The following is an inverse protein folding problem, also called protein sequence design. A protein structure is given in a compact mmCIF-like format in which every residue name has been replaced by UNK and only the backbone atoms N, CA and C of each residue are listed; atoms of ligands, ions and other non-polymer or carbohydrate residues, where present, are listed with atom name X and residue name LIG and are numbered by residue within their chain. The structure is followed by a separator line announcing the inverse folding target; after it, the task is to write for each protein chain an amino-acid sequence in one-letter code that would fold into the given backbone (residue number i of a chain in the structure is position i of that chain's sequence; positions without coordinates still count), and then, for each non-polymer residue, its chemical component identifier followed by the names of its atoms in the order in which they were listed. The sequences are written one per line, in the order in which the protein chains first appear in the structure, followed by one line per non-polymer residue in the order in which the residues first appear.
data_IF_879403483789
#
_entry.id   IF_879403483789
#
_cell.length_a   1.000
_cell.length_b   1.000
_cell.length_c   1.000
_cell.angle_alpha   90.00
_cell.angle_beta   90.00
_cell.angle_gamma   90.00
#
_symmetry.space_group_name_H-M   'P 1'
#
loop_
_entity.id
_entity.type
_entity.pdbx_description
1 polymer ?
#
# COMPACT_ATOMS: atom_id res chain seq x y z
N UNK A 1 19.79 6.50 22.37
CA UNK A 1 18.73 5.75 22.52
C UNK A 1 17.55 5.90 22.70
N UNK A 2 17.06 7.34 21.92
CA UNK A 2 15.66 8.25 22.42
C UNK A 2 14.94 8.06 20.93
N UNK A 3 15.53 7.37 20.13
CA UNK A 3 14.77 7.20 18.77
C UNK A 3 14.28 6.32 18.19
N UNK A 4 14.30 5.29 19.25
CA UNK A 4 12.71 4.11 18.94
C UNK A 4 11.81 4.52 19.66
N UNK A 5 11.04 5.20 20.09
CA UNK A 5 10.08 6.10 20.94
C UNK A 5 9.18 6.97 19.71
N UNK A 6 9.14 6.94 18.50
CA UNK A 6 9.14 7.84 17.88
C UNK A 6 7.14 7.47 17.67
N UNK A 7 6.20 9.03 18.66
CA UNK A 7 4.78 8.13 18.12
C UNK A 7 4.07 7.58 17.18
N UNK A 8 4.69 7.32 16.24
CA UNK A 8 3.82 6.60 14.92
C UNK A 8 4.54 5.28 15.31
N UNK A 9 5.53 5.06 16.13
CA UNK A 9 6.28 3.64 16.40
C UNK A 9 4.97 3.35 17.20
N UNK A 10 4.97 3.76 18.19
CA UNK A 10 4.15 3.70 19.45
C UNK A 10 2.25 3.22 18.97
N UNK A 11 2.29 3.87 18.01
CA UNK A 11 0.17 4.16 17.87
C UNK A 11 0.58 2.93 16.62
N UNK A 12 1.42 2.75 15.97
CA UNK A 12 1.95 1.35 15.67
C UNK A 12 1.62 -0.09 16.33
N UNK A 13 2.68 0.21 17.21
CA UNK A 13 2.69 -1.16 18.25
C UNK A 13 0.64 -1.43 18.85
N UNK A 14 0.77 -0.04 19.13
CA UNK A 14 -1.10 -0.15 19.76
C UNK A 14 -2.04 -0.50 18.41
N UNK A 15 -2.18 0.26 17.99
CA UNK A 15 -2.92 -0.35 16.45
C UNK A 15 -2.56 -2.04 15.93
N UNK A 16 -1.81 -2.14 15.96
CA UNK A 16 -1.60 -3.65 15.70
C UNK A 16 -2.04 -4.46 16.98
N UNK A 17 -1.66 -4.55 18.08
CA UNK A 17 -2.31 -5.15 19.64
C UNK A 17 -3.68 -5.28 19.61
N UNK A 18 -4.10 -4.39 19.54
CA UNK A 18 -5.59 -3.74 19.09
C UNK A 18 -6.21 -4.96 18.01
N UNK A 19 -5.96 -5.10 16.81
CA UNK A 19 -6.17 -5.89 15.57
C UNK A 19 -5.85 -7.04 15.81
N UNK A 20 -4.44 -7.62 16.75
CA UNK A 20 -3.97 -9.05 16.61
C UNK A 20 -5.29 -9.52 18.21
N UNK A 21 -5.43 -8.90 18.97
CA UNK A 21 -6.39 -9.38 19.73
C UNK A 21 -8.00 -9.50 19.52
N UNK A 22 -8.21 -8.49 18.57
CA UNK A 22 -10.16 -8.75 18.43
C UNK A 22 -10.52 -9.18 17.20
N UNK A 23 -9.40 -9.51 16.21
CA UNK A 23 -10.04 -10.67 14.85
C UNK A 23 -8.66 -11.64 14.98
N UNK A 24 -10.00 -13.00 15.08
CA UNK A 24 -9.58 -14.06 14.39
C UNK A 24 -9.49 -14.46 13.44
N UNK A 25 -7.76 -14.49 13.10
CA UNK A 25 -7.03 -14.92 12.03
C UNK A 25 -7.25 -16.41 11.17
N UNK A 26 -8.01 -17.08 12.11
CA UNK A 26 -7.60 -18.91 11.74
C UNK A 26 -8.51 -18.74 10.73
N UNK A 27 -9.42 -18.99 10.08
CA UNK A 27 -10.25 -18.70 9.12
C UNK A 27 -9.82 -17.92 7.39
N UNK A 28 -8.88 -17.02 8.33
CA UNK A 28 -8.16 -16.09 6.21
C UNK A 28 -7.21 -16.62 5.71
N UNK A 29 -7.40 -16.99 4.70
CA UNK A 29 -6.13 -17.87 3.75
C UNK A 29 -5.57 -16.92 2.92
N UNK A 30 -6.24 -15.83 2.89
CA UNK A 30 -5.39 -14.20 2.27
C UNK A 30 -6.24 -13.14 2.82
N UNK A 31 -4.78 -11.90 3.52
CA UNK A 31 -4.90 -10.71 3.76
C UNK A 31 -4.71 -9.63 3.17
N UNK A 32 -5.79 -8.63 2.45
CA UNK A 32 -5.41 -7.54 1.84
C UNK A 32 -5.79 -6.35 2.67
N UNK A 33 -4.56 -5.26 2.65
CA UNK A 33 -4.57 -4.21 3.01
C UNK A 33 -4.45 -2.55 1.68
N UNK A 34 -4.55 -1.93 1.90
CA UNK A 34 -4.07 -0.78 1.52
C UNK A 34 -2.68 -0.48 1.95
N UNK A 35 -1.78 -0.49 0.88
CA UNK A 35 -0.62 -0.01 1.31
C UNK A 35 0.34 1.05 0.78
N UNK A 36 0.59 2.00 1.85
CA UNK A 36 1.05 2.91 1.35
C UNK A 36 3.18 2.46 2.00
N UNK A 37 3.38 1.30 2.85
CA UNK A 37 4.78 0.98 3.79
C UNK A 37 4.47 2.07 4.68
N UNK A 38 3.09 2.01 5.73
CA UNK A 38 3.46 2.87 6.45
C UNK A 38 3.75 1.90 8.06
N UNK A 39 4.97 2.13 8.78
CA UNK A 39 5.37 1.03 10.03
C UNK A 39 4.29 0.53 10.58
N UNK A 40 2.77 0.92 11.03
CA UNK A 40 1.72 -0.14 11.31
C UNK A 40 1.42 -1.23 10.17
N UNK A 41 1.46 -1.10 8.78
CA UNK A 41 1.18 -1.74 8.32
C UNK A 41 2.27 -3.19 8.24
N UNK A 42 3.85 -2.39 7.95
CA UNK A 42 4.83 -3.16 8.09
C UNK A 42 4.95 -4.24 9.42
N UNK A 43 4.38 -3.66 10.11
CA UNK A 43 4.99 -4.49 11.88
C UNK A 43 3.75 -5.70 11.69
N UNK A 44 2.31 -4.67 11.03
CA UNK A 44 1.07 -5.68 11.11
C UNK A 44 1.75 -7.51 9.97
N UNK A 45 1.99 -6.96 8.97
CA UNK A 45 2.36 -7.86 8.30
C UNK A 45 3.66 -8.32 8.50
N UNK A 46 4.53 -8.03 9.45
CA UNK A 46 5.46 -9.12 10.23
C UNK A 46 4.93 -10.02 11.18
N UNK A 47 3.99 -9.57 11.45
CA UNK A 47 3.32 -9.92 13.31
C UNK A 47 2.80 -11.15 12.57
N UNK A 48 1.80 -10.99 11.76
CA UNK A 48 0.60 -11.98 10.93
C UNK A 48 1.66 -13.10 10.43
N UNK A 49 2.58 -12.72 9.64
CA UNK A 49 3.71 -13.97 9.25
C UNK A 49 4.31 -15.03 10.54
N UNK A 50 4.28 -14.16 11.62
CA UNK A 50 5.40 -14.54 12.69
C UNK A 50 4.39 -15.63 13.27
N UNK A 51 3.40 -15.28 13.53
CA UNK A 51 1.70 -16.34 14.21
C UNK A 51 1.13 -17.12 13.30
N UNK A 52 0.84 -17.17 11.85
CA UNK A 52 0.01 -17.41 10.82
C UNK A 52 0.54 -17.81 9.71
N UNK A 53 1.63 -18.65 9.61
CA UNK A 53 2.16 -18.53 8.27
C UNK A 53 1.54 -19.44 7.10
N UNK A 54 0.89 -19.85 7.48
CA UNK A 54 -0.53 -19.72 5.87
C UNK A 54 -1.11 -18.55 5.65
N UNK A 55 -1.22 -17.43 6.17
CA UNK A 55 -1.71 -16.40 5.25
C UNK A 55 -0.99 -15.56 4.60
N UNK A 56 -1.32 -15.64 3.42
CA UNK A 56 -0.74 -14.81 2.31
C UNK A 56 -1.13 -13.32 2.40
N UNK A 57 -0.34 -12.49 2.67
CA UNK A 57 -0.10 -11.17 3.01
C UNK A 57 -0.36 -10.07 2.11
N UNK A 58 -1.32 -9.49 1.41
CA UNK A 58 -1.63 -8.61 0.01
C UNK A 58 -1.33 -7.26 0.14
N UNK A 59 -0.63 -6.20 -0.18
CA UNK A 59 -0.83 -5.20 -0.35
C UNK A 59 -1.01 -4.19 -1.72
N UNK A 60 -2.27 -3.37 -1.16
CA UNK A 60 -2.63 -2.63 -2.49
C UNK A 60 -2.67 -1.60 -2.63
N UNK A 61 -1.45 -0.94 -3.68
CA UNK A 61 -1.08 0.62 -3.67
C UNK A 61 -2.20 0.96 -4.36
N UNK A 62 -3.20 2.04 -3.78
CA UNK A 62 -4.38 2.47 -4.26
C UNK A 62 -4.02 3.91 -4.86
N UNK A 63 -3.06 4.34 -4.86
CA UNK A 63 -2.22 5.83 -5.12
C UNK A 63 -1.57 5.68 -6.25
N UNK A 64 -0.82 6.90 -6.67
CA UNK A 64 0.34 6.97 -7.60
C UNK A 64 1.65 6.76 -6.84
N UNK A 65 2.42 6.08 -7.19
CA UNK A 65 3.80 6.42 -6.25
C UNK A 65 4.32 7.51 -6.02
N UNK A 66 4.79 7.94 -5.11
CA UNK A 66 5.78 9.57 -5.13
C UNK A 66 6.76 9.43 -5.84
N UNK A 67 7.18 10.66 -6.21
CA UNK A 67 8.70 10.88 -7.44
C UNK A 67 9.47 10.29 -6.68
N UNK A 68 9.96 10.05 -5.31
CA UNK A 68 11.08 9.44 -4.25
C UNK A 68 9.99 8.09 -3.60
N UNK A 69 9.32 7.42 -3.97
CA UNK A 69 8.89 5.93 -3.39
C UNK A 69 9.52 5.04 -2.39
N UNK A 70 10.70 5.64 -1.74
CA UNK A 70 11.59 4.75 -0.57
C UNK A 70 11.00 4.50 0.40
N UNK A 71 9.60 4.51 1.01
CA UNK A 71 8.88 4.15 1.63
C UNK A 71 8.82 2.71 1.34
N UNK A 72 8.72 2.61 -0.13
CA UNK A 72 8.00 1.30 -0.83
C UNK A 72 9.38 -0.07 -1.33
N UNK A 73 10.49 0.27 -0.48
CA UNK A 73 11.40 -0.74 -0.49
C UNK A 73 11.39 -2.11 0.36
N UNK A 74 11.43 -3.02 -0.63
CA UNK A 74 11.28 -4.48 -0.11
C UNK A 74 11.92 -4.07 1.50
N UNK A 75 11.68 -4.89 2.51
CA UNK A 75 12.31 -5.43 3.89
C UNK A 75 11.20 -6.33 4.32
N UNK A 76 12.28 -6.67 5.40
CA UNK A 76 11.25 -7.08 6.71
C UNK A 76 9.56 -6.64 7.05
N UNK A 77 8.65 -7.48 6.37
CA UNK A 77 7.18 -6.94 6.97
C UNK A 77 6.77 -6.29 5.75
N UNK A 78 7.48 -6.48 4.90
CA UNK A 78 6.51 -6.23 3.21
C UNK A 78 5.53 -7.36 2.67
N UNK A 79 3.92 -7.34 2.07
CA UNK A 79 3.38 -7.88 2.03
C UNK A 79 4.07 -9.44 0.96
N UNK A 80 3.49 -10.30 0.71
CA UNK A 80 4.17 -11.43 0.01
C UNK A 80 3.82 -11.32 -1.36
N UNK A 81 2.98 -10.44 -1.19
CA UNK A 81 1.98 -10.28 -2.64
C UNK A 81 1.49 -8.37 -2.70
N UNK A 82 2.44 -7.43 -4.04
CA UNK A 82 2.11 -5.94 -4.18
C UNK A 82 1.40 -5.86 -5.28
N UNK A 83 0.17 -5.63 -4.81
CA UNK A 83 -0.78 -4.67 -6.41
C UNK A 83 -0.76 -3.43 -6.56
N UNK A 84 -0.17 -3.23 -7.84
CA UNK A 84 -0.45 -1.98 -8.45
C UNK A 84 -0.86 -1.80 -9.96
N UNK A 85 -1.11 -0.77 -10.10
CA UNK A 85 -1.58 -0.44 -11.24
C UNK A 85 -1.21 0.18 -12.69
N UNK A 86 0.03 -0.16 -12.60
CA UNK A 86 0.76 -0.02 -14.23
C UNK A 86 2.39 -0.07 -14.17
N UNK A 87 2.73 -0.76 -15.22
CA UNK A 87 3.73 -1.60 -15.83
C UNK A 87 5.18 -0.52 -15.49
N UNK A 88 4.80 0.98 -15.38
CA UNK A 88 5.65 1.65 -14.84
C UNK A 88 6.23 1.36 -13.48
N UNK A 89 4.98 1.57 -12.59
CA UNK A 89 4.80 0.88 -11.16
C UNK A 89 6.23 -0.31 -10.95
N UNK A 90 5.68 -1.34 -11.44
CA UNK A 90 5.73 -2.56 -11.28
C UNK A 90 7.65 -2.37 -11.85
N UNK A 91 7.99 -1.33 -12.85
CA UNK A 91 9.14 -1.23 -12.93
C UNK A 91 10.08 -0.61 -12.22
N UNK A 92 9.79 0.32 -11.23
CA UNK A 92 10.01 1.21 -10.52
C UNK A 92 10.46 0.19 -9.35
N UNK A 93 9.88 -0.80 -9.16
CA UNK A 93 9.70 -1.53 -7.52
C UNK A 93 10.70 -2.57 -7.91
N UNK A 94 10.89 -2.78 -9.03
CA UNK A 94 11.75 -4.10 -9.57
C UNK A 94 13.07 -3.34 -9.55
N UNK A 95 13.15 -2.52 -10.39
CA UNK A 95 14.27 -1.98 -10.58
C UNK A 95 15.08 -1.50 -8.89
N UNK A 96 14.29 -0.47 -8.56
CA UNK A 96 15.89 0.48 -7.52
C UNK A 96 15.23 0.22 -6.06
N UNK A 97 13.83 -0.73 -5.86
CA UNK A 97 12.81 -0.71 -4.58
C UNK A 97 13.22 -2.27 -3.97
N UNK A 98 14.33 -3.11 -4.98
CA UNK A 98 14.06 -4.21 -4.09
C UNK A 98 13.35 -5.50 -4.09
N UNK A 99 12.01 -5.28 -4.85
CA UNK A 99 11.08 -6.42 -5.07
C UNK A 99 11.46 -7.23 -6.28
N UNK A 100 11.20 -8.35 -6.07
CA UNK A 100 10.94 -9.91 -7.07
C UNK A 100 9.74 -9.55 -7.86
N UNK A 101 10.14 -9.36 -9.31
CA UNK A 101 8.74 -9.68 -10.17
C UNK A 101 7.66 -10.64 -9.89
N UNK A 102 7.93 -11.55 -9.20
CA UNK A 102 7.08 -12.80 -8.94
C UNK A 102 6.16 -12.19 -8.23
N UNK A 103 6.42 -10.94 -7.11
CA UNK A 103 5.74 -10.69 -6.31
C UNK A 103 4.58 -9.61 -6.33
N UNK A 104 4.76 -8.57 -7.19
CA UNK A 104 4.52 -7.76 -8.06
C UNK A 104 3.15 -8.54 -9.05
N UNK A 105 2.19 -7.82 -9.08
CA UNK A 105 0.80 -8.22 -9.68
C UNK A 105 0.75 -6.39 -10.40
N UNK A 106 -0.16 -6.78 -11.61
CA UNK A 106 -0.59 -5.32 -11.93
C UNK A 106 -2.21 -5.79 -12.17
N UNK A 107 -2.83 -5.16 -11.82
CA UNK A 107 -4.47 -5.01 -11.55
C UNK A 107 -5.30 -3.74 -12.17
N UNK A 108 -6.26 -3.63 -12.40
CA UNK A 108 -6.80 -2.84 -13.03
C UNK A 108 -6.95 -1.44 -11.17
N UNK A 109 -7.48 -0.64 -11.50
CA UNK A 109 -7.37 0.82 -10.49
C UNK A 109 -8.67 -0.25 -9.66
N UNK A 110 -9.51 -0.19 -8.76
CA UNK A 110 -10.50 -0.61 -8.08
C UNK A 110 -11.29 1.12 -7.41
N UNK A 111 -10.30 1.68 -7.65
CA UNK A 111 -11.04 3.56 -7.95
C UNK A 111 -11.10 4.05 -8.72
N UNK A 112 -11.16 3.79 -9.98
CA UNK A 112 -11.54 3.77 -11.62
C UNK A 112 -11.87 2.78 -12.82
N UNK A 113 -13.25 2.54 -12.04
CA UNK A 113 -13.85 1.60 -12.76
C UNK A 113 -14.39 2.22 -14.39
N UNK A 114 -13.73 1.96 -15.69
CA UNK A 114 -14.40 2.47 -16.78
C UNK A 114 -15.65 1.82 -16.66
N UNK A 115 -16.37 2.97 -16.58
CA UNK A 115 -18.05 3.20 -17.18
C UNK A 115 -18.15 2.91 -18.44
N UNK A 116 -18.63 1.91 -18.98
CA UNK A 116 -19.00 1.83 -20.44
C UNK A 116 -19.90 2.87 -20.63
N UNK A 117 -20.56 3.38 -20.27
CA UNK A 117 -20.95 5.16 -20.71
C UNK A 117 -19.91 6.30 -20.87
N UNK A 118 -19.72 5.69 -22.33
CA UNK A 118 -18.74 7.32 -22.58
C UNK A 118 -19.79 8.57 -23.02
N UNK A 119 -20.24 9.19 -21.40
CA UNK A 119 -20.29 10.32 -22.01
C UNK A 119 -19.32 11.24 -22.19
N UNK A 120 -19.22 11.62 -23.53
CA UNK A 120 -18.01 12.69 -24.57
C UNK A 120 -18.44 13.86 -23.55
N UNK A 121 -18.03 14.31 -22.73
CA UNK A 121 -18.18 15.74 -22.47
C UNK A 121 -16.88 16.24 -22.76
N UNK A 122 -17.06 17.40 -23.63
CA UNK A 122 -15.86 18.69 -23.80
C UNK A 122 -15.22 19.21 -22.81
N UNK A 123 -15.71 18.60 -21.54
CA UNK A 123 -15.34 19.47 -20.20
C UNK A 123 -14.66 18.92 -19.87
N UNK A 124 -13.49 19.42 -19.48
CA UNK A 124 -11.93 19.34 -18.84
C UNK A 124 -12.05 19.07 -17.65
N UNK A 125 -12.15 18.17 -16.60
CA UNK A 125 -12.33 17.97 -14.92
C UNK A 125 -11.21 18.31 -14.67
N UNK A 126 -10.53 19.68 -14.08
CA UNK A 126 -9.35 20.26 -13.15
C UNK A 126 -9.44 19.47 -11.82
N UNK A 127 -9.01 18.71 -11.37
CA UNK A 127 -8.82 18.78 -9.89
C UNK A 127 -8.75 20.53 -9.49
N UNK A 128 -9.62 20.19 -8.49
CA UNK A 128 -9.65 21.42 -7.17
C UNK A 128 -8.22 20.89 -6.17
N UNK A 129 -7.24 22.33 -6.18
CA UNK A 129 -5.95 21.97 -5.40
C UNK A 129 -4.78 21.97 -6.89
N UNK A 130 -5.15 22.32 -8.00
CA UNK A 130 -4.37 22.63 -8.88
C UNK A 130 -4.20 24.05 -9.61
N UNK A 131 -5.69 24.57 -9.02
CA UNK A 131 -6.00 26.19 -9.29
C UNK A 131 -6.03 27.04 -8.51
N UNK A 132 -4.84 26.94 -7.65
CA UNK A 132 -4.60 28.37 -6.49
C UNK A 132 -3.62 29.18 -7.69
N UNK A 133 -4.47 29.66 -8.78
CA UNK A 133 -3.62 30.61 -9.70
C UNK A 133 -3.55 31.88 -8.82
N UNK A 134 -3.25 32.50 -7.79
CA UNK A 134 -3.06 33.00 -7.05
C UNK A 134 -1.24 33.59 -6.81
N UNK A 135 -0.53 32.17 -6.75
CA UNK A 135 0.58 32.06 -6.48
C UNK A 135 1.70 32.35 -7.52
N UNK A 136 1.13 32.92 -8.52
CA UNK A 136 2.18 33.47 -9.51
C UNK A 136 2.24 34.93 -10.07
#
# INVERSE_FOLDING_TARGET
MLHFFSSHSVQALKFNNIIMKNINFDHFSKILVPYESQPFQNYFFSKLKKLKKNITTIGYVHSMLPSLPTNYIFRKGSPDILLVHGKNQKVILKKFLGWSAKKIKIIESLRYRKNSNKILSNKIFLPYGILDFNQY
#
